data_IF_611751746634
#
_entry.id   IF_611751746634
#
_cell.length_a   1.000
_cell.length_b   1.000
_cell.length_c   1.000
_cell.angle_alpha   90.00
_cell.angle_beta   90.00
_cell.angle_gamma   90.00
#
_symmetry.space_group_name_H-M   'P 1'
#
loop_
_entity.id
_entity.type
_entity.pdbx_description
1 polymer ?
#
# COMPACT_ATOMS: atom_id res chain seq x y z
N UNK A 1 -37.56 0.16 -6.54
CA UNK A 1 -37.11 0.86 -5.27
C UNK A 1 -38.10 -0.30 -4.49
N UNK A 2 -37.49 -1.32 -3.61
CA UNK A 2 -38.32 -2.53 -3.04
C UNK A 2 -39.12 -2.32 -1.81
N UNK A 3 -39.84 -0.75 -2.04
CA UNK A 3 -40.54 -0.56 -0.77
C UNK A 3 -40.13 -0.40 0.80
N UNK A 4 -38.62 -0.69 0.77
CA UNK A 4 -37.80 -0.77 2.13
C UNK A 4 -37.00 0.23 2.12
N UNK A 5 -37.24 0.80 3.31
CA UNK A 5 -35.94 1.73 3.47
C UNK A 5 -34.93 1.62 4.58
N UNK A 6 -34.08 1.01 4.23
CA UNK A 6 -33.19 0.19 5.22
C UNK A 6 -31.96 1.00 4.30
N UNK A 7 -30.54 1.16 6.19
CA UNK A 7 -29.40 1.24 5.24
C UNK A 7 -28.40 0.18 5.11
N UNK A 8 -27.58 0.49 3.88
CA UNK A 8 -27.23 -0.55 3.40
C UNK A 8 -25.45 0.19 3.12
N UNK A 9 -25.07 1.21 4.59
CA UNK A 9 -23.30 1.36 4.35
C UNK A 9 -22.37 -0.42 4.30
N UNK A 10 -21.72 0.40 3.60
CA UNK A 10 -20.73 -0.59 3.69
C UNK A 10 -19.89 -0.11 4.73
N UNK A 11 -20.05 -0.35 5.83
CA UNK A 11 -19.02 -0.49 7.64
C UNK A 11 -18.71 -1.47 7.34
N UNK A 12 -17.44 -1.38 8.40
CA UNK A 12 -16.56 -2.52 8.78
C UNK A 12 -17.41 -3.79 9.50
N UNK A 13 -18.71 -3.71 9.57
CA UNK A 13 -19.44 -4.87 10.63
C UNK A 13 -20.62 -5.24 9.24
N UNK A 14 -20.33 -5.21 7.80
CA UNK A 14 -21.22 -5.85 6.95
C UNK A 14 -21.19 -7.82 7.02
N UNK A 15 -22.68 -8.19 7.02
CA UNK A 15 -22.22 -9.45 7.08
C UNK A 15 -22.26 -10.08 5.55
N UNK A 16 -21.89 -10.95 5.10
CA UNK A 16 -21.87 -11.76 3.23
C UNK A 16 -22.86 -11.70 3.47
N UNK A 17 -24.17 -12.26 4.04
CA UNK A 17 -25.98 -12.19 3.49
C UNK A 17 -26.09 -10.84 2.95
N UNK A 18 -25.55 -9.46 3.74
CA UNK A 18 -26.45 -8.20 3.40
C UNK A 18 -25.56 -8.21 2.32
N UNK A 19 -24.45 -8.40 2.20
CA UNK A 19 -23.73 -8.40 0.14
C UNK A 19 -24.29 -8.62 -0.25
N UNK A 20 -24.70 -10.15 -0.39
CA UNK A 20 -25.74 -10.76 -1.40
C UNK A 20 -26.27 -9.98 -1.69
N UNK A 21 -27.31 -9.85 -0.70
CA UNK A 21 -28.85 -9.07 -0.87
C UNK A 21 -28.51 -7.78 -1.62
N UNK A 22 -27.54 -7.08 -1.66
CA UNK A 22 -27.02 -5.81 -2.10
C UNK A 22 -26.85 -6.18 -3.88
N UNK A 23 -26.12 -7.33 -3.67
CA UNK A 23 -25.64 -7.87 -5.41
C UNK A 23 -27.04 -8.67 -5.89
N UNK A 24 -28.05 -8.69 -5.41
CA UNK A 24 -29.59 -9.40 -6.07
C UNK A 24 -30.46 -8.19 -6.33
N UNK A 25 -30.23 -7.25 -5.63
CA UNK A 25 -30.76 -5.61 -5.74
C UNK A 25 -30.28 -5.06 -7.10
N UNK A 26 -28.90 -4.97 -7.00
CA UNK A 26 -28.14 -4.75 -7.84
C UNK A 26 -28.46 -5.31 -9.34
N UNK A 27 -28.69 -6.87 -9.56
CA UNK A 27 -29.56 -6.83 -10.64
C UNK A 27 -30.48 -7.07 -11.34
N UNK A 28 -31.37 -7.27 -10.32
CA UNK A 28 -33.13 -6.96 -10.70
C UNK A 28 -33.19 -5.69 -10.62
N UNK A 29 -32.69 -4.55 -10.62
CA UNK A 29 -33.05 -3.57 -10.88
C UNK A 29 -31.92 -2.76 -12.13
N UNK A 30 -31.01 -3.54 -12.58
CA UNK A 30 -30.25 -3.51 -14.01
C UNK A 30 -29.43 -2.53 -13.89
N UNK A 31 -28.72 -1.77 -12.33
CA UNK A 31 -27.80 -1.09 -11.67
C UNK A 31 -26.65 -1.22 -12.97
N UNK A 32 -25.74 -0.21 -12.87
CA UNK A 32 -24.23 -0.39 -13.32
C UNK A 32 -23.52 0.79 -12.82
N UNK A 33 -21.83 -0.13 -12.64
CA UNK A 33 -21.37 0.72 -12.11
C UNK A 33 -20.90 1.99 -13.13
N UNK A 34 -20.95 3.26 -12.07
CA UNK A 34 -20.21 4.56 -12.69
C UNK A 34 -19.08 3.89 -13.08
N UNK A 35 -18.51 4.90 -13.93
CA UNK A 35 -17.29 4.85 -15.14
C UNK A 35 -16.26 5.73 -13.80
N UNK A 36 -15.15 4.59 -14.32
CA UNK A 36 -14.11 5.68 -13.03
C UNK A 36 -13.50 6.90 -13.22
N UNK A 37 -13.42 7.15 -12.06
CA UNK A 37 -12.76 8.80 -12.18
C UNK A 37 -11.64 8.82 -11.49
N UNK A 38 -10.74 9.77 -12.15
CA UNK A 38 -9.58 9.88 -11.36
C UNK A 38 -9.33 11.81 -11.60
N UNK A 39 -8.88 12.44 -10.85
CA UNK A 39 -8.55 13.79 -10.59
C UNK A 39 -9.60 14.73 -10.80
N UNK A 40 -11.04 14.03 -10.36
CA UNK A 40 -12.06 15.06 -10.97
C UNK A 40 -12.67 14.92 -12.30
N UNK A 41 -11.77 14.05 -13.25
CA UNK A 41 -12.63 13.66 -14.44
C UNK A 41 -12.77 11.95 -14.77
N UNK A 42 -13.66 12.12 -15.54
CA UNK A 42 -13.95 10.46 -15.92
C UNK A 42 -12.62 9.93 -16.88
N UNK A 43 -12.16 8.41 -16.47
CA UNK A 43 -11.10 8.04 -17.62
C UNK A 43 -11.58 7.62 -18.55
N UNK A 44 -10.93 7.79 -19.79
CA UNK A 44 -11.83 7.48 -21.53
C UNK A 44 -11.08 5.97 -21.22
N UNK A 45 -11.69 5.69 -22.35
CA UNK A 45 -11.34 3.94 -22.76
C UNK A 45 -9.66 3.99 -23.26
N UNK A 46 -9.59 5.01 -23.85
CA UNK A 46 -7.90 5.26 -24.38
C UNK A 46 -6.65 5.15 -23.29
N UNK A 47 -7.08 6.15 -22.76
CA UNK A 47 -6.33 5.99 -20.90
C UNK A 47 -6.19 5.03 -20.62
N UNK A 48 -7.58 4.19 -20.58
CA UNK A 48 -7.71 2.87 -19.49
C UNK A 48 -6.62 1.68 -20.65
N UNK A 49 -7.02 1.82 -21.80
CA UNK A 49 -5.72 0.81 -22.63
C UNK A 49 -4.32 1.53 -22.53
N UNK A 50 -3.84 2.45 -22.51
CA UNK A 50 -2.61 2.98 -22.65
C UNK A 50 -2.18 1.90 -21.13
N UNK A 51 -2.98 2.34 -20.05
CA UNK A 51 -2.31 1.39 -18.90
C UNK A 51 -2.05 0.35 -18.97
N UNK A 52 -2.99 -0.41 -19.70
CA UNK A 52 -3.16 -1.62 -19.56
C UNK A 52 -1.87 -2.71 -21.05
N UNK A 53 -1.36 -1.80 -21.69
CA UNK A 53 -0.71 -2.14 -22.51
C UNK A 53 0.98 -1.71 -21.74
N UNK A 54 0.81 -1.20 -21.01
CA UNK A 54 2.25 -0.66 -20.20
C UNK A 54 2.15 -1.41 -19.46
N UNK A 55 0.89 -1.72 -18.54
CA UNK A 55 1.54 -3.05 -17.71
C UNK A 55 2.09 -4.13 -18.40
N UNK A 56 1.30 -4.42 -19.67
CA UNK A 56 1.35 -5.79 -20.21
C UNK A 56 3.04 -5.81 -20.41
N UNK A 57 3.61 -4.63 -20.70
CA UNK A 57 5.13 -4.57 -21.76
C UNK A 57 6.03 -4.61 -20.40
N UNK A 58 5.50 -4.28 -18.86
CA UNK A 58 6.31 -4.40 -17.24
C UNK A 58 6.17 -6.30 -17.40
N UNK A 59 5.11 -6.57 -17.61
CA UNK A 59 5.00 -7.80 -17.07
C UNK A 59 5.62 -9.12 -17.95
N UNK A 60 6.04 -8.55 -19.38
CA UNK A 60 6.43 -9.44 -20.33
C UNK A 60 7.66 -9.19 -20.38
N UNK A 61 8.39 -7.93 -20.09
CA UNK A 61 10.04 -7.46 -19.74
C UNK A 61 9.91 -7.23 -18.32
N UNK A 62 10.51 -7.95 -17.45
CA UNK A 62 10.65 -7.28 -15.95
C UNK A 62 12.33 -7.23 -16.24
N UNK A 63 13.01 -7.00 -16.76
CA UNK A 63 14.52 -5.88 -16.89
C UNK A 63 14.15 -4.73 -16.94
N UNK A 64 13.23 -4.09 -17.72
CA UNK A 64 12.12 -3.13 -18.53
C UNK A 64 11.78 -2.18 -17.26
N UNK A 65 11.03 -3.46 -16.48
CA UNK A 65 9.94 -2.85 -14.92
C UNK A 65 11.09 -2.52 -14.12
N UNK A 66 12.68 -3.65 -13.59
CA UNK A 66 13.34 -3.19 -13.13
C UNK A 66 14.04 -2.18 -13.27
N UNK A 67 14.41 -1.79 -14.67
CA UNK A 67 14.97 -0.38 -14.48
C UNK A 67 13.81 1.00 -14.10
N UNK A 68 13.07 0.99 -14.89
CA UNK A 68 12.17 2.25 -14.41
C UNK A 68 11.37 1.99 -13.44
N UNK A 69 11.86 1.28 -12.27
CA UNK A 69 11.47 1.31 -11.37
C UNK A 69 12.57 1.44 -10.15
N UNK A 70 13.76 1.79 -10.74
CA UNK A 70 15.20 2.15 -10.20
C UNK A 70 14.96 3.83 -10.74
N UNK A 71 15.01 3.85 -11.61
CA UNK A 71 14.55 5.34 -11.80
C UNK A 71 13.54 6.10 -11.22
N UNK A 72 12.43 5.72 -10.96
CA UNK A 72 11.48 6.02 -9.90
C UNK A 72 11.87 6.19 -8.73
N UNK A 73 12.75 5.62 -8.10
CA UNK A 73 13.28 5.42 -6.83
C UNK A 73 14.01 6.59 -6.97
N UNK A 74 14.92 6.80 -7.70
CA UNK A 74 15.59 7.57 -7.52
C UNK A 74 14.84 9.07 -7.94
N UNK A 75 14.24 9.53 -8.59
CA UNK A 75 13.17 10.85 -9.50
C UNK A 75 12.31 10.59 -7.55
N UNK A 76 11.87 9.87 -6.62
CA UNK A 76 11.62 9.75 -5.69
C UNK A 76 12.71 10.66 -4.40
N UNK A 77 13.33 10.15 -4.67
CA UNK A 77 14.67 10.71 -3.28
C UNK A 77 14.64 12.43 -3.70
N UNK A 78 14.60 13.15 -4.37
CA UNK A 78 15.18 14.27 -5.21
C UNK A 78 13.35 15.04 -4.27
N UNK A 79 12.16 13.78 -4.13
CA UNK A 79 10.69 14.78 -3.83
C UNK A 79 11.17 15.01 -2.18
N UNK A 80 10.68 15.93 -1.60
CA UNK A 80 11.14 16.40 -0.38
C UNK A 80 9.76 15.84 0.48
N UNK A 81 9.92 14.75 1.98
CA UNK A 81 9.28 14.37 2.51
C UNK A 81 8.02 14.78 2.65
N UNK A 82 8.31 15.65 3.30
CA UNK A 82 6.86 17.09 3.44
C UNK A 82 5.16 16.98 1.75
N UNK A 83 5.92 17.10 1.34
CA UNK A 83 5.22 17.01 -0.67
C UNK A 83 4.34 15.59 -1.06
N UNK A 84 5.49 14.74 0.66
CA UNK A 84 4.63 12.85 -0.56
C UNK A 84 3.15 12.64 0.28
N UNK A 85 2.77 13.45 1.57
CA UNK A 85 1.71 13.16 2.29
C UNK A 85 1.80 11.92 2.95
N UNK A 86 3.08 11.17 2.89
CA UNK A 86 3.24 9.96 3.91
C UNK A 86 4.18 10.40 5.05
N UNK A 87 3.25 9.88 6.16
CA UNK A 87 4.39 9.71 7.26
C UNK A 87 6.09 9.23 7.28
N UNK A 88 6.82 9.72 6.80
CA UNK A 88 8.27 8.83 7.56
C UNK A 88 8.63 7.42 8.22
N UNK A 89 9.00 6.21 7.73
CA UNK A 89 8.50 5.76 8.79
C UNK A 89 9.97 6.07 9.23
N UNK A 90 10.04 6.19 10.89
CA UNK A 90 10.69 6.48 11.67
C UNK A 90 11.80 5.17 11.83
N UNK A 91 12.90 5.44 11.57
CA UNK A 91 13.88 4.49 11.71
C UNK A 91 14.28 3.92 13.13
N UNK A 92 13.29 3.30 13.59
CA UNK A 92 13.27 2.60 14.68
C UNK A 92 14.01 1.26 15.20
N UNK A 93 14.49 0.52 13.86
CA UNK A 93 15.28 -0.51 14.30
C UNK A 93 16.63 -0.07 14.34
N UNK A 94 17.41 1.28 13.99
CA UNK A 94 19.18 1.55 14.33
C UNK A 94 18.73 1.83 16.39
N UNK A 95 17.73 1.75 16.62
CA UNK A 95 17.96 1.99 18.30
C UNK A 95 18.43 0.28 19.01
N UNK A 96 18.15 -0.53 18.33
CA UNK A 96 18.22 -1.42 18.66
C UNK A 96 19.30 -1.76 18.42
N UNK A 97 20.13 -1.79 17.27
CA UNK A 97 21.75 -1.97 17.30
C UNK A 97 22.80 -1.47 18.54
N UNK A 98 22.34 0.02 18.50
CA UNK A 98 23.47 0.64 19.74
C UNK A 98 22.82 -0.21 20.97
N UNK A 99 22.00 -0.79 21.61
CA UNK A 99 21.54 -1.46 22.67
C UNK A 99 22.07 -2.94 23.04
N UNK A 100 22.95 -3.52 21.54
CA UNK A 100 23.28 -4.77 21.81
C UNK A 100 24.78 -4.38 21.44
N UNK A 101 25.48 -3.38 21.23
CA UNK A 101 26.83 -3.67 21.26
C UNK A 101 27.57 -2.75 22.37
N UNK A 102 26.40 -2.08 23.27
CA UNK A 102 27.38 -1.88 24.77
C UNK A 102 27.24 -3.35 25.36
N UNK A 103 26.77 -3.93 25.48
CA UNK A 103 26.56 -5.36 26.33
C UNK A 103 28.14 -6.21 26.60
N UNK A 104 28.81 -5.81 25.31
CA UNK A 104 29.80 -6.90 25.05
C UNK A 104 31.40 -6.25 25.61
N UNK A 105 31.02 -4.75 25.80
CA UNK A 105 32.30 -4.13 26.72
C UNK A 105 32.90 -4.18 27.91
N UNK A 106 31.72 -4.77 28.75
CA UNK A 106 32.31 -4.81 30.14
C UNK A 106 32.22 -5.79 31.13
N UNK A 107 32.08 -6.73 30.02
CA UNK A 107 32.00 -8.33 30.50
C UNK A 107 34.26 -9.04 30.57
N UNK A 108 34.59 -8.19 29.66
CA UNK A 108 35.85 -9.09 29.78
C UNK A 108 37.31 -8.33 31.18
N UNK A 109 36.61 -7.47 31.48
CA UNK A 109 37.70 -6.34 32.97
C UNK A 109 37.47 -6.98 34.06
N UNK A 110 36.88 -8.32 34.51
CA UNK A 110 35.81 -8.65 35.86
C UNK A 110 36.59 -10.16 36.45
N UNK A 111 37.26 -10.97 35.12
CA UNK A 111 37.40 -12.29 35.00
C UNK A 111 39.15 -12.40 35.98
N UNK A 112 39.99 -11.41 35.81
CA UNK A 112 41.07 -11.72 35.70
C UNK A 112 42.12 -11.54 37.32
N UNK A 113 41.18 -10.93 37.85
CA UNK A 113 42.33 -10.67 39.64
C UNK A 113 41.68 -11.39 40.34
N UNK A 114 41.60 -12.50 40.29
CA UNK A 114 41.41 -13.71 41.28
C UNK A 114 42.22 -14.78 41.12
N UNK A 115 43.41 -15.28 40.99
CA UNK A 115 43.91 -15.88 42.38
C UNK A 115 45.53 -15.53 42.40
N UNK A 116 45.63 -15.93 43.61
CA UNK A 116 47.41 -15.98 44.19
C UNK A 116 48.04 -16.89 43.25
#
# INVERSE_FOLDING_TARGET
>A
MEGRFEDYTLGRNITIERVKEIYHLFKKHQFQLAGLRSFGGYVTEEQFQEKVELAQRYRDDPELFARVQAEAAEKLKAIPIMAKGVKAANGSGRKWLLAAGGLVAVGTGWLLGRKR
#
